data_IF_502010773890
#
_entry.id   IF_502010773890
#
_cell.length_a   1.000
_cell.length_b   1.000
_cell.length_c   1.000
_cell.angle_alpha   90.00
_cell.angle_beta   90.00
_cell.angle_gamma   90.00
#
_symmetry.space_group_name_H-M   'P 1'
#
loop_
_entity.id
_entity.type
_entity.pdbx_description
1 polymer ?
#
# COMPACT_ATOMS: atom_id res chain seq x y z
N UNK A 1 -23.70 0.86 18.88
CA UNK A 1 -22.13 0.81 18.03
C UNK A 1 -21.83 -0.59 17.93
N UNK A 2 -22.11 -0.80 17.18
CA UNK A 2 -21.41 -2.03 16.66
C UNK A 2 -19.86 -1.80 16.51
N UNK A 3 -19.27 -2.95 17.15
CA UNK A 3 -17.32 -2.73 17.38
C UNK A 3 -17.25 -3.46 16.19
N UNK A 4 -15.91 -2.46 15.22
CA UNK A 4 -15.65 -2.73 14.57
C UNK A 4 -15.40 -4.59 13.92
N UNK A 5 -15.77 -5.38 12.91
CA UNK A 5 -15.55 -6.88 13.00
C UNK A 5 -14.16 -7.14 12.93
N UNK A 6 -13.53 -7.72 13.92
CA UNK A 6 -12.18 -7.87 14.05
C UNK A 6 -12.27 -9.11 12.61
N UNK A 7 -10.43 -8.76 12.07
CA UNK A 7 -10.69 -9.67 11.37
C UNK A 7 -9.90 -11.22 11.92
N UNK A 8 -10.20 -11.29 13.15
CA UNK A 8 -10.45 -12.79 13.75
C UNK A 8 -11.75 -13.67 12.75
N UNK A 9 -12.67 -12.85 12.58
CA UNK A 9 -14.11 -13.63 12.33
C UNK A 9 -14.11 -14.49 10.99
N UNK A 10 -13.19 -13.26 10.06
CA UNK A 10 -12.98 -13.73 8.39
C UNK A 10 -11.90 -15.26 8.46
N UNK A 11 -11.28 -15.31 9.84
CA UNK A 11 -9.99 -16.17 9.56
C UNK A 11 -10.55 -17.67 10.39
N UNK A 12 -11.58 -17.24 11.31
CA UNK A 12 -12.62 -18.22 12.04
C UNK A 12 -13.76 -19.08 10.87
N UNK A 13 -13.89 -18.63 9.61
CA UNK A 13 -14.96 -18.93 8.65
C UNK A 13 -14.06 -19.87 8.22
N UNK A 14 -12.42 -20.20 7.61
CA UNK A 14 -11.26 -20.87 7.24
C UNK A 14 -11.03 -21.77 7.88
N UNK A 15 -10.86 -22.50 9.17
CA UNK A 15 -10.49 -23.34 9.88
C UNK A 15 -11.39 -24.26 10.22
N UNK A 16 -12.43 -24.86 9.49
CA UNK A 16 -12.41 -25.84 9.72
C UNK A 16 -12.69 -27.28 8.34
N UNK A 17 -11.02 -27.63 8.32
CA UNK A 17 -11.01 -28.69 7.48
C UNK A 17 -9.12 -29.05 7.85
N UNK A 18 -9.36 -29.84 8.71
CA UNK A 18 -7.97 -30.65 9.26
C UNK A 18 -7.51 -31.45 8.04
N UNK A 19 -6.54 -31.25 7.46
CA UNK A 19 -5.89 -32.02 6.82
C UNK A 19 -4.04 -32.34 6.91
N UNK A 20 -4.19 -32.98 8.27
CA UNK A 20 -2.37 -33.05 9.13
C UNK A 20 -1.40 -33.06 7.62
N UNK A 21 -0.60 -32.42 7.12
CA UNK A 21 0.60 -32.16 6.16
C UNK A 21 1.57 -32.01 6.92
N UNK A 22 2.12 -32.12 7.87
CA UNK A 22 3.84 -31.96 7.75
C UNK A 22 4.93 -31.66 7.04
N UNK A 23 5.57 -30.85 6.94
CA UNK A 23 6.88 -31.22 6.21
C UNK A 23 7.39 -29.71 6.11
N UNK A 24 8.73 -29.74 6.54
CA UNK A 24 9.89 -28.80 6.37
C UNK A 24 10.52 -28.23 6.06
N UNK A 25 10.87 -27.28 7.33
CA UNK A 25 11.99 -26.23 7.40
C UNK A 25 13.22 -25.95 6.31
N UNK A 26 13.02 -25.10 5.34
CA UNK A 26 14.34 -24.19 5.03
C UNK A 26 14.09 -22.74 5.22
N UNK A 27 14.63 -21.86 5.71
CA UNK A 27 15.20 -20.59 5.68
C UNK A 27 15.86 -20.42 4.37
N UNK A 28 15.43 -19.47 3.96
CA UNK A 28 16.69 -18.25 3.21
C UNK A 28 16.40 -16.68 3.05
N UNK A 29 16.73 -16.13 3.37
CA UNK A 29 17.35 -14.97 3.24
C UNK A 29 17.67 -14.55 1.79
N UNK A 30 17.11 -13.94 1.16
CA UNK A 30 17.70 -13.11 0.20
C UNK A 30 17.21 -12.03 -0.36
N UNK A 31 17.70 -11.11 0.06
CA UNK A 31 17.39 -9.38 -0.64
C UNK A 31 17.78 -9.23 -1.45
N UNK A 32 16.81 -8.34 -2.43
CA UNK A 32 16.93 -7.56 -3.64
C UNK A 32 16.47 -7.95 -4.89
N UNK A 33 15.68 -7.82 -5.42
CA UNK A 33 16.40 -7.19 -6.97
C UNK A 33 15.23 -6.05 -6.95
N UNK A 34 14.67 -4.73 -6.88
CA UNK A 34 14.40 -3.82 -7.79
C UNK A 34 14.12 -4.01 -9.25
N UNK A 35 13.59 -4.52 -9.84
CA UNK A 35 13.53 -4.66 -11.37
C UNK A 35 11.91 -4.11 -11.65
N UNK A 36 12.12 -1.93 -11.73
CA UNK A 36 10.61 -1.75 -12.31
C UNK A 36 11.08 -2.39 -14.34
N UNK A 37 10.25 -3.23 -14.52
CA UNK A 37 10.21 -3.35 -15.68
C UNK A 37 8.59 -3.98 -16.17
N UNK A 38 7.86 -2.59 -16.05
CA UNK A 38 6.79 -2.75 -16.57
C UNK A 38 6.88 -2.88 -18.28
N UNK A 39 7.42 -3.62 -18.79
CA UNK A 39 7.41 -3.76 -20.60
C UNK A 39 5.72 -4.32 -20.43
N UNK A 40 4.92 -2.97 -20.74
CA UNK A 40 3.70 -3.35 -21.34
C UNK A 40 3.68 -3.80 -22.46
N UNK A 41 3.25 -4.62 -22.34
CA UNK A 41 3.10 -5.73 -23.46
C UNK A 41 1.54 -5.14 -24.39
N UNK A 42 1.59 -4.12 -25.20
CA UNK A 42 0.85 -3.06 -25.73
C UNK A 42 -0.54 -4.24 -26.45
N UNK A 43 -1.43 -4.77 -25.59
CA UNK A 43 -2.70 -5.16 -26.23
C UNK A 43 -3.06 -3.50 -26.05
N UNK A 44 -3.75 -3.32 -27.74
CA UNK A 44 -4.85 -2.37 -27.79
C UNK A 44 -6.13 -3.08 -26.75
N UNK A 45 -5.87 -2.59 -25.17
CA UNK A 45 -6.77 -2.03 -24.48
C UNK A 45 -7.08 -0.45 -24.85
N UNK A 46 -8.26 0.28 -24.84
CA UNK A 46 -9.20 1.46 -24.72
C UNK A 46 -8.05 1.87 -23.81
N UNK A 47 -7.28 3.32 -23.90
CA UNK A 47 -6.71 3.67 -23.25
C UNK A 47 -7.51 4.13 -21.99
N UNK A 48 -7.28 3.78 -21.08
CA UNK A 48 -8.21 4.30 -19.43
C UNK A 48 -7.22 4.86 -19.16
N UNK A 49 -8.10 6.13 -18.45
CA UNK A 49 -6.89 7.09 -17.65
C UNK A 49 -6.52 6.35 -16.37
N UNK A 50 -5.36 6.28 -16.03
CA UNK A 50 -5.26 5.55 -14.52
C UNK A 50 -5.72 6.10 -13.60
N UNK A 51 -5.79 5.30 -12.25
CA UNK A 51 -6.68 6.44 -11.09
C UNK A 51 -5.61 6.96 -10.57
N UNK A 52 -5.64 8.71 -10.03
CA UNK A 52 -4.95 9.67 -9.86
C UNK A 52 -4.55 9.00 -8.09
N UNK A 53 -2.95 9.18 -8.01
CA UNK A 53 -3.16 8.77 -6.58
C UNK A 53 -3.18 10.05 -5.48
N UNK A 54 -4.05 9.72 -4.30
CA UNK A 54 -4.49 11.04 -3.22
C UNK A 54 -3.65 10.86 -2.29
N UNK A 55 -2.78 9.95 -2.15
CA UNK A 55 -1.30 10.62 -0.86
C UNK A 55 -0.23 9.67 -1.46
N UNK A 56 1.15 10.37 -1.04
CA UNK A 56 2.33 10.10 -1.31
C UNK A 56 2.71 9.41 0.48
N UNK A 57 3.40 7.92 0.46
CA UNK A 57 4.38 7.80 1.33
C UNK A 57 5.71 7.59 1.67
N UNK A 58 6.32 7.73 1.98
CA UNK A 58 7.89 7.87 2.29
C UNK A 58 8.30 7.51 3.38
N UNK A 59 9.45 6.26 3.81
CA UNK A 59 9.62 5.89 4.85
C UNK A 59 10.36 6.95 4.81
N UNK A 60 11.61 7.37 4.13
CA UNK A 60 12.67 8.72 4.98
C UNK A 60 12.42 10.13 4.77
N UNK A 61 10.68 10.52 4.88
CA UNK A 61 9.88 11.46 4.74
C UNK A 61 10.35 12.65 3.76
N UNK A 62 9.21 13.01 3.27
CA UNK A 62 9.57 14.27 2.59
C UNK A 62 8.99 15.58 2.95
N UNK A 63 9.30 16.96 2.15
CA UNK A 63 8.82 18.41 2.94
C UNK A 63 7.39 18.29 2.46
N UNK A 64 6.38 18.97 3.64
CA UNK A 64 5.62 19.74 3.03
C UNK A 64 5.49 20.78 2.24
N UNK A 65 4.81 20.90 1.04
CA UNK A 65 5.16 22.06 0.18
C UNK A 65 4.20 23.68 0.79
N UNK A 66 3.70 23.01 1.64
CA UNK A 66 2.99 24.64 2.82
C UNK A 66 4.00 25.03 3.81
N UNK A 67 4.24 24.51 4.72
CA UNK A 67 4.86 24.17 5.86
C UNK A 67 6.29 23.64 5.70
N UNK A 68 6.63 23.27 4.95
CA UNK A 68 8.28 22.60 4.70
C UNK A 68 8.43 21.59 5.64
N UNK A 69 7.68 20.83 6.90
CA UNK A 69 7.60 19.86 7.60
C UNK A 69 7.83 18.60 6.88
N UNK A 70 9.42 17.72 7.53
CA UNK A 70 9.36 16.43 6.93
C UNK A 70 8.37 15.47 7.62
N UNK A 71 7.59 14.77 6.80
CA UNK A 71 7.07 13.69 6.86
C UNK A 71 6.37 12.62 6.58
N UNK A 72 6.23 11.69 7.10
CA UNK A 72 6.65 10.43 6.24
C UNK A 72 4.87 10.33 5.16
N UNK A 73 4.01 10.91 5.78
CA UNK A 73 2.78 10.83 4.76
C UNK A 73 2.17 12.35 4.30
N UNK A 74 2.02 12.57 3.00
CA UNK A 74 1.48 13.74 2.56
C UNK A 74 0.62 13.55 1.62
N UNK A 75 -0.80 14.65 1.41
CA UNK A 75 -1.70 13.95 0.59
C UNK A 75 -1.82 15.11 -0.31
N UNK A 76 -2.31 15.00 -1.80
CA UNK A 76 -2.57 15.18 -2.80
C UNK A 76 -3.76 16.62 -2.09
N UNK A 77 -3.47 17.85 -2.90
CA UNK A 77 -4.48 19.22 -2.44
C UNK A 77 -3.83 20.00 -3.27
N UNK A 78 -4.91 20.24 -3.98
CA UNK A 78 -4.34 21.45 -5.72
C UNK A 78 -3.00 20.92 -6.27
N UNK A 79 -2.89 19.46 -6.45
CA UNK A 79 -1.90 19.16 -7.28
C UNK A 79 -0.15 19.43 -6.55
N UNK A 80 -0.29 19.45 -5.63
CA UNK A 80 0.28 19.86 -4.49
C UNK A 80 0.35 19.02 -3.23
N UNK A 81 1.79 18.28 -2.63
CA UNK A 81 1.19 17.19 -1.52
C UNK A 81 1.90 17.41 -0.43
N UNK A 82 0.96 18.02 0.86
CA UNK A 82 1.05 18.80 1.63
C UNK A 82 0.72 17.42 2.98
N UNK A 83 1.08 17.90 4.09
CA UNK A 83 1.35 16.99 5.21
C UNK A 83 -0.39 16.68 5.98
N UNK A 84 -0.34 15.98 7.11
CA UNK A 84 -2.02 16.03 7.66
C UNK A 84 -2.37 16.97 8.06
N UNK A 85 -1.17 18.32 8.55
CA UNK A 85 -2.14 19.65 9.25
C UNK A 85 -2.30 20.81 8.77
N UNK A 86 -1.73 19.96 7.30
CA UNK A 86 -1.84 21.49 6.17
C UNK A 86 -2.95 21.17 5.22
N UNK A 87 -3.39 20.15 5.34
CA UNK A 87 -4.44 19.39 4.60
C UNK A 87 -5.62 19.97 4.76
N UNK A 88 -6.40 20.61 4.12
CA UNK A 88 -7.98 21.39 4.14
C UNK A 88 -9.13 20.13 4.03
N UNK A 89 -8.78 19.04 5.04
CA UNK A 89 -9.83 17.61 5.28
C UNK A 89 -11.03 18.17 5.79
#
# INVERSE_FOLDING_TARGET
>A
MAEDASLEDFLDDSSESEDEGADGMSARDDTAETEGETTDSAASSEAVDPAVTTYAWSPEGAACDECGEVVERRWTQDGLLVCGACKCW
#
